data_IF_631492381199
#
_entry.id   IF_631492381199
#
_cell.length_a   1.000
_cell.length_b   1.000
_cell.length_c   1.000
_cell.angle_alpha   90.00
_cell.angle_beta   90.00
_cell.angle_gamma   90.00
#
_symmetry.space_group_name_H-M   'P 1'
#
loop_
_entity.id
_entity.type
_entity.pdbx_description
1 polymer ?
#
# COMPACT_ATOMS: atom_id res chain seq x y z
N UNK A 1 -11.20 25.34 -18.00
CA UNK A 1 -12.18 23.87 -17.69
C UNK A 1 -13.03 23.93 -18.77
N UNK A 2 -12.59 22.80 -19.58
CA UNK A 2 -13.33 21.71 -20.56
C UNK A 2 -14.78 21.09 -19.88
N UNK A 3 -15.78 21.23 -20.90
CA UNK A 3 -17.51 20.57 -20.23
C UNK A 3 -17.06 19.29 -19.93
N UNK A 4 -16.38 18.24 -20.95
CA UNK A 4 -15.84 16.42 -20.43
C UNK A 4 -15.09 16.58 -19.30
N UNK A 5 -14.11 17.57 -18.89
CA UNK A 5 -13.29 17.67 -17.58
C UNK A 5 -13.95 17.89 -16.15
N UNK A 6 -14.96 18.51 -16.60
CA UNK A 6 -16.32 18.88 -15.16
C UNK A 6 -17.24 17.47 -15.47
N UNK A 7 -17.52 16.98 -16.05
CA UNK A 7 -18.74 15.74 -16.25
C UNK A 7 -18.06 14.81 -15.52
N UNK A 8 -16.78 14.18 -15.91
CA UNK A 8 -16.09 13.16 -15.28
C UNK A 8 -15.75 13.37 -13.91
N UNK A 9 -15.49 14.35 -13.93
CA UNK A 9 -15.06 15.04 -11.98
C UNK A 9 -16.19 14.93 -11.52
N UNK A 10 -17.48 15.31 -11.28
CA UNK A 10 -18.75 15.74 -10.70
C UNK A 10 -19.26 13.92 -10.78
N UNK A 11 -19.00 13.24 -12.04
CA UNK A 11 -19.33 11.64 -11.38
C UNK A 11 -18.31 11.35 -10.97
N UNK A 12 -17.24 10.74 -10.72
CA UNK A 12 -16.61 10.42 -9.75
C UNK A 12 -16.73 10.87 -8.38
N UNK A 13 -16.93 12.31 -8.22
CA UNK A 13 -16.91 12.71 -6.60
C UNK A 13 -18.40 11.82 -5.82
N UNK A 14 -19.33 12.25 -7.04
CA UNK A 14 -20.17 11.37 -6.27
C UNK A 14 -20.40 9.80 -6.30
N UNK A 15 -19.63 9.10 -6.85
CA UNK A 15 -19.52 7.89 -6.75
C UNK A 15 -18.67 7.54 -6.15
N UNK A 16 -17.55 8.35 -5.34
CA UNK A 16 -16.65 8.56 -4.57
C UNK A 16 -17.52 8.36 -2.54
N UNK A 17 -18.86 9.50 -2.64
CA UNK A 17 -19.24 9.85 -1.75
C UNK A 17 -20.36 8.26 -1.74
N UNK A 18 -20.82 7.54 -3.20
CA UNK A 18 -21.80 5.92 -3.11
C UNK A 18 -23.45 6.94 -3.14
N UNK A 19 -23.23 8.34 -3.75
CA UNK A 19 -24.35 9.14 -3.71
C UNK A 19 -25.24 8.20 -5.40
N UNK A 20 -26.45 8.49 -5.37
CA UNK A 20 -27.42 8.80 -6.87
C UNK A 20 -27.27 9.40 -6.93
N UNK A 21 -27.88 10.30 -8.17
CA UNK A 21 -27.85 11.72 -8.47
C UNK A 21 -29.43 12.45 -7.95
N UNK A 22 -30.02 11.96 -7.56
CA UNK A 22 -31.49 12.37 -6.98
C UNK A 22 -30.60 12.44 -5.30
N UNK A 23 -29.94 11.76 -4.52
CA UNK A 23 -29.78 12.26 -3.60
C UNK A 23 -28.70 13.67 -3.15
N UNK A 24 -27.78 13.77 -4.58
CA UNK A 24 -27.10 14.39 -4.52
C UNK A 24 -28.00 15.69 -4.76
N UNK A 25 -29.21 15.78 -5.72
CA UNK A 25 -29.65 17.18 -5.64
C UNK A 25 -30.41 17.40 -4.66
N UNK A 26 -30.95 16.37 -3.53
CA UNK A 26 -31.41 16.83 -2.13
C UNK A 26 -30.39 17.29 -1.69
N UNK A 27 -28.88 17.08 -1.85
CA UNK A 27 -28.21 17.92 -0.32
C UNK A 27 -27.60 18.65 -0.84
N UNK A 28 -27.68 19.60 -2.43
CA UNK A 28 -27.61 21.18 -2.80
C UNK A 28 -28.72 21.91 -2.19
N UNK A 29 -29.90 21.54 -1.56
CA UNK A 29 -31.17 21.97 -0.99
C UNK A 29 -32.02 22.89 -2.02
N UNK A 30 -31.83 21.79 -3.28
CA UNK A 30 -32.72 22.43 -4.38
C UNK A 30 -32.63 23.40 -5.29
N UNK A 31 -30.93 23.66 -5.49
CA UNK A 31 -30.63 24.32 -6.49
C UNK A 31 -30.08 23.68 -7.58
N UNK A 32 -30.07 22.38 -7.65
CA UNK A 32 -29.66 21.70 -8.70
C UNK A 32 -30.78 20.45 -8.68
N UNK A 33 -31.65 20.36 -10.03
CA UNK A 33 -32.64 18.80 -10.42
C UNK A 33 -31.57 17.63 -10.64
N UNK A 34 -32.10 16.35 -10.45
CA UNK A 34 -31.52 15.62 -10.98
C UNK A 34 -31.14 15.49 -12.50
N UNK A 35 -32.22 16.19 -13.43
CA UNK A 35 -31.76 16.72 -14.60
C UNK A 35 -30.78 17.54 -14.96
N UNK A 36 -30.10 18.48 -14.48
CA UNK A 36 -29.18 19.13 -14.84
C UNK A 36 -27.89 18.13 -14.11
N UNK A 37 -28.46 17.82 -13.12
CA UNK A 37 -26.89 16.81 -12.81
C UNK A 37 -26.62 15.93 -13.86
N UNK A 38 -27.21 15.15 -14.24
CA UNK A 38 -27.39 13.81 -15.35
C UNK A 38 -26.84 14.68 -16.66
N UNK A 39 -27.13 15.94 -16.69
CA UNK A 39 -26.78 16.65 -18.70
C UNK A 39 -24.98 17.00 -17.90
N UNK A 40 -24.91 17.25 -16.59
CA UNK A 40 -23.43 17.74 -16.31
C UNK A 40 -22.39 16.36 -16.53
N UNK A 41 -23.09 15.19 -16.00
CA UNK A 41 -22.21 14.08 -15.66
C UNK A 41 -22.03 13.71 -17.32
N UNK A 42 -23.28 13.99 -18.33
CA UNK A 42 -22.83 13.97 -19.77
C UNK A 42 -22.40 14.91 -20.45
N UNK A 43 -21.70 15.80 -19.94
CA UNK A 43 -21.06 16.92 -20.78
C UNK A 43 -22.05 17.42 -21.24
N UNK A 44 -23.07 17.86 -21.44
CA UNK A 44 -23.93 18.50 -22.50
C UNK A 44 -24.60 19.82 -21.98
N UNK A 45 -23.58 20.16 -20.56
CA UNK A 45 -23.91 21.55 -20.01
C UNK A 45 -22.78 21.31 -19.19
N UNK A 46 -22.72 22.71 -18.73
CA UNK A 46 -21.24 23.35 -17.30
C UNK A 46 -22.40 24.17 -16.28
N UNK A 47 -22.15 24.01 -15.93
CA UNK A 47 -22.66 24.69 -14.54
C UNK A 47 -22.26 26.51 -14.08
N UNK A 48 -23.03 26.64 -13.73
CA UNK A 48 -23.10 28.50 -13.24
C UNK A 48 -21.87 28.17 -11.60
N UNK A 49 -21.63 29.31 -11.01
CA UNK A 49 -20.68 29.01 -10.27
C UNK A 49 -21.40 28.37 -9.06
N UNK A 50 -23.02 29.38 -8.78
CA UNK A 50 -23.61 28.65 -7.84
C UNK A 50 -23.68 26.99 -7.52
N UNK A 51 -24.14 26.30 -8.93
CA UNK A 51 -24.61 25.32 -9.10
C UNK A 51 -23.32 24.26 -8.17
N UNK A 52 -21.91 25.14 -8.99
CA UNK A 52 -20.66 24.29 -9.15
C UNK A 52 -20.39 24.19 -7.65
N UNK A 53 -20.61 25.48 -7.05
CA UNK A 53 -20.25 25.20 -5.19
C UNK A 53 -21.16 24.93 -4.50
N UNK A 54 -22.44 24.82 -5.10
CA UNK A 54 -23.53 23.64 -4.28
C UNK A 54 -23.14 22.60 -4.68
N UNK A 55 -22.62 21.87 -5.74
CA UNK A 55 -22.23 20.95 -5.84
C UNK A 55 -20.93 20.48 -4.70
N UNK A 56 -20.07 21.18 -5.24
CA UNK A 56 -18.53 20.89 -3.88
C UNK A 56 -19.01 21.05 -2.22
N UNK A 57 -20.01 21.69 -1.90
CA UNK A 57 -20.56 21.57 -0.85
C UNK A 57 -21.56 20.27 -0.19
N UNK A 58 -22.12 19.71 -1.00
CA UNK A 58 -23.08 18.57 -1.19
C UNK A 58 -22.00 17.43 -1.35
N UNK A 59 -21.46 17.64 -2.10
CA UNK A 59 -19.58 16.29 -1.92
C UNK A 59 -18.72 16.47 -0.85
N UNK A 60 -18.90 17.25 -0.16
CA UNK A 60 -17.68 17.47 0.61
C UNK A 60 -15.82 17.86 0.25
N UNK A 61 -16.01 18.62 -0.46
CA UNK A 61 -14.79 18.69 -1.65
C UNK A 61 -14.73 20.47 -1.94
N UNK A 62 -13.46 20.69 -2.24
CA UNK A 62 -13.15 21.61 -2.63
C UNK A 62 -14.03 22.21 -4.09
N UNK A 63 -14.22 23.70 -4.46
CA UNK A 63 -14.32 23.77 -5.62
C UNK A 63 -13.67 23.43 -6.45
N UNK A 64 -12.42 24.11 -6.10
CA UNK A 64 -11.41 23.53 -7.28
C UNK A 64 -10.81 22.26 -7.83
N UNK A 65 -11.48 21.37 -6.93
CA UNK A 65 -11.86 19.91 -7.46
C UNK A 65 -12.14 19.95 -8.75
N UNK A 66 -13.04 20.41 -9.19
CA UNK A 66 -13.75 20.24 -10.54
C UNK A 66 -12.21 20.63 -11.69
N UNK A 67 -12.09 21.64 -11.36
CA UNK A 67 -10.83 22.50 -12.61
C UNK A 67 -9.85 21.50 -12.60
N UNK A 68 -9.79 20.79 -11.66
CA UNK A 68 -8.32 19.65 -11.58
C UNK A 68 -8.35 18.62 -12.59
N UNK A 69 -7.04 18.40 -12.67
CA UNK A 69 -7.02 17.39 -13.84
C UNK A 69 -7.02 15.49 -12.82
N UNK A 70 -7.64 14.88 -13.88
CA UNK A 70 -7.99 13.62 -13.39
C UNK A 70 -6.33 12.72 -13.61
N UNK A 71 -6.27 12.51 -12.38
CA UNK A 71 -5.37 11.12 -12.24
C UNK A 71 -5.57 9.96 -12.29
N UNK A 72 -5.10 9.55 -13.68
CA UNK A 72 -5.32 7.71 -13.89
C UNK A 72 -4.90 6.58 -12.80
N UNK A 73 -5.44 6.30 -12.63
CA UNK A 73 -5.27 5.27 -11.61
C UNK A 73 -5.52 4.04 -12.59
N UNK A 74 -4.02 2.90 -12.56
CA UNK A 74 -4.13 1.95 -13.21
C UNK A 74 -4.31 0.78 -12.13
N UNK A 75 -5.82 0.53 -12.23
CA UNK A 75 -6.08 -0.37 -11.61
C UNK A 75 -5.73 -1.44 -10.88
N UNK A 76 -5.61 -2.28 -10.04
CA UNK A 76 -4.72 -3.51 -9.88
C UNK A 76 -5.51 -4.27 -10.27
N UNK A 77 -5.64 -5.40 -11.03
CA UNK A 77 -6.76 -7.04 -10.92
C UNK A 77 -6.82 -7.42 -9.36
N UNK A 78 -7.74 -6.54 -8.81
CA UNK A 78 -7.73 -7.30 -7.61
C UNK A 78 -8.37 -9.11 -7.92
N UNK A 79 -7.34 -9.02 -7.61
CA UNK A 79 -7.20 -11.12 -7.65
C UNK A 79 -7.63 -11.40 -6.71
N UNK A 80 -9.25 -11.71 -6.89
CA UNK A 80 -9.51 -12.17 -5.39
C UNK A 80 -9.88 -13.77 -5.31
N UNK A 81 -9.18 -13.80 -4.82
CA UNK A 81 -9.28 -15.31 -4.06
C UNK A 81 -10.75 -15.80 -3.94
N UNK A 82 -11.34 -16.83 -4.52
CA UNK A 82 -12.61 -17.50 -4.66
C UNK A 82 -14.23 -16.95 -4.23
N UNK A 83 -13.86 -15.62 -3.24
CA UNK A 83 -14.98 -15.09 -2.45
C UNK A 83 -15.25 -13.68 -2.06
N UNK A 84 -15.07 -13.20 -3.13
CA UNK A 84 -15.15 -11.76 -2.56
C UNK A 84 -14.34 -10.25 -4.66
N UNK A 85 -15.36 -10.82 -5.70
CA UNK A 85 -14.82 -9.93 -6.31
C UNK A 85 -15.35 -8.59 -6.62
N UNK A 86 -14.74 -7.26 -6.53
CA UNK A 86 -15.80 -6.29 -6.00
C UNK A 86 -16.47 -6.10 -7.85
N UNK A 87 -17.36 -5.87 -7.58
CA UNK A 87 -18.35 -4.92 -8.88
C UNK A 87 -17.91 -3.94 -9.46
N UNK A 88 -18.40 -4.06 -10.71
CA UNK A 88 -17.55 -2.34 -11.35
C UNK A 88 -17.77 -1.68 -10.83
N UNK A 89 -18.90 -0.98 -10.09
CA UNK A 89 -19.27 -0.03 -9.41
C UNK A 89 -18.99 0.29 -8.37
N UNK A 90 -18.30 -0.50 -7.53
CA UNK A 90 -17.11 -0.72 -6.37
C UNK A 90 -16.11 0.22 -6.99
N UNK A 91 -15.47 -1.21 -7.73
CA UNK A 91 -14.00 -0.56 -8.26
C UNK A 91 -14.22 1.04 -9.24
N UNK A 92 -15.31 1.27 -9.63
CA UNK A 92 -14.66 2.48 -10.56
C UNK A 92 -15.13 3.58 -8.71
N UNK A 93 -15.97 3.45 -7.76
CA UNK A 93 -15.88 3.82 -6.56
C UNK A 93 -14.54 4.27 -6.22
N UNK A 94 -13.92 2.67 -6.13
CA UNK A 94 -12.36 2.81 -5.73
C UNK A 94 -11.11 3.75 -6.30
N UNK A 95 -11.73 3.25 -7.39
CA UNK A 95 -10.61 4.31 -8.23
C UNK A 95 -10.84 6.00 -8.28
N UNK A 96 -12.47 6.12 -8.17
CA UNK A 96 -12.46 7.75 -7.66
C UNK A 96 -11.82 8.19 -6.69
N UNK A 97 -11.88 7.24 -5.87
CA UNK A 97 -11.50 7.73 -4.13
C UNK A 97 -9.77 7.54 -4.59
N UNK A 98 -9.11 6.90 -4.95
CA UNK A 98 -7.70 6.42 -5.14
C UNK A 98 -7.08 8.15 -6.15
N UNK A 99 -7.80 8.03 -7.18
CA UNK A 99 -7.71 9.34 -7.78
C UNK A 99 -7.81 10.79 -7.24
N UNK A 100 -8.63 11.13 -6.76
CA UNK A 100 -9.22 12.42 -5.77
C UNK A 100 -7.80 12.27 -4.84
N UNK A 101 -7.91 11.12 -3.57
CA UNK A 101 -6.86 11.20 -2.77
C UNK A 101 -5.36 11.73 -2.97
N UNK A 102 -5.00 10.71 -4.26
CA UNK A 102 -3.65 10.99 -5.06
C UNK A 102 -3.37 12.37 -5.14
N UNK A 103 -4.37 12.65 -6.26
CA UNK A 103 -4.52 14.21 -6.80
C UNK A 103 -4.41 15.53 -5.19
N UNK A 104 -5.31 14.96 -4.28
CA UNK A 104 -5.06 16.01 -2.91
C UNK A 104 -3.09 15.97 -2.74
N UNK A 105 -2.66 14.78 -2.25
CA UNK A 105 -1.65 14.41 -1.77
C UNK A 105 -1.04 15.01 -2.77
N UNK A 106 -0.36 15.13 -4.19
CA UNK A 106 0.67 16.23 -4.76
C UNK A 106 0.53 16.99 -4.84
N UNK A 107 -1.13 18.04 -4.56
CA UNK A 107 -1.32 19.40 -4.71
C UNK A 107 -0.72 19.66 -3.70
N UNK A 108 -1.02 19.27 -2.49
CA UNK A 108 0.04 19.65 -1.26
C UNK A 108 0.79 19.53 -1.47
N UNK A 109 1.84 18.03 -1.36
CA UNK A 109 3.14 18.68 -1.79
C UNK A 109 3.66 19.61 -1.94
N UNK A 110 3.32 19.61 -3.54
CA UNK A 110 3.33 21.68 -3.93
C UNK A 110 3.38 22.08 -3.81
N UNK A 111 2.27 22.69 -3.22
CA UNK A 111 2.32 23.88 -2.06
C UNK A 111 2.70 24.09 -1.03
N UNK A 112 3.36 22.40 -0.56
CA UNK A 112 4.49 22.71 0.53
C UNK A 112 5.83 22.95 0.43
N UNK A 113 5.84 22.59 -0.95
CA UNK A 113 7.38 23.17 -1.64
C UNK A 113 8.50 21.96 -1.28
N UNK A 114 8.07 21.04 -1.24
CA UNK A 114 9.16 19.72 -1.63
C UNK A 114 8.37 18.43 -2.39
N UNK A 115 7.66 18.88 -3.28
CA UNK A 115 7.32 17.67 -4.49
C UNK A 115 8.11 16.76 -4.15
N UNK A 116 7.82 15.43 -4.00
CA UNK A 116 8.57 14.04 -4.31
C UNK A 116 8.42 13.71 -5.42
N UNK A 117 9.87 13.12 -6.05
CA UNK A 117 9.51 12.37 -7.31
C UNK A 117 10.27 10.90 -6.67
N UNK A 118 9.47 9.93 -7.18
CA UNK A 118 10.33 8.32 -7.18
C UNK A 118 10.57 8.05 -8.70
N UNK A 119 11.80 7.59 -8.15
CA UNK A 119 12.65 6.73 -8.54
C UNK A 119 12.83 5.54 -8.71
N UNK A 120 12.50 4.17 -9.47
CA UNK A 120 13.16 3.09 -9.10
C UNK A 120 14.51 2.72 -9.28
N UNK A 121 14.92 2.39 -8.34
CA UNK A 121 16.87 2.41 -8.31
C UNK A 121 17.13 0.99 -8.92
N UNK A 122 16.05 -0.24 -9.09
CA UNK A 122 16.16 -1.30 -9.47
C UNK A 122 15.78 -1.90 -10.90
N UNK A 123 14.95 -0.31 -11.27
CA UNK A 123 14.95 -0.43 -12.59
C UNK A 123 15.04 -1.49 -13.79
N UNK A 124 14.21 -2.36 -14.23
CA UNK A 124 14.28 -3.21 -15.22
C UNK A 124 15.22 -4.64 -14.28
N UNK A 125 14.92 -4.69 -13.34
CA UNK A 125 15.55 -6.22 -12.47
C UNK A 125 14.32 -7.05 -12.86
N UNK A 126 14.62 -8.11 -13.75
CA UNK A 126 13.83 -8.80 -13.99
C UNK A 126 13.76 -10.05 -12.83
N UNK A 127 12.86 -10.46 -12.66
CA UNK A 127 12.77 -11.42 -11.36
C UNK A 127 11.54 -13.13 -11.92
N UNK A 128 12.53 -14.34 -12.16
CA UNK A 128 12.43 -15.61 -13.00
C UNK A 128 12.76 -16.33 -12.15
N UNK A 129 13.34 -16.34 -10.95
CA UNK A 129 13.73 -17.27 -9.83
C UNK A 129 13.34 -16.47 -8.47
N UNK A 130 13.37 -17.91 -7.61
CA UNK A 130 13.50 -17.32 -6.08
C UNK A 130 14.67 -16.49 -5.83
N UNK A 131 15.74 -17.13 -6.23
CA UNK A 131 16.83 -16.79 -6.21
C UNK A 131 17.21 -15.12 -6.65
N UNK A 132 16.55 -14.52 -7.49
CA UNK A 132 16.18 -13.47 -8.08
C UNK A 132 15.60 -12.38 -7.45
N UNK A 133 14.51 -12.68 -6.76
CA UNK A 133 13.77 -11.59 -5.88
C UNK A 133 14.42 -11.54 -4.45
N UNK A 134 15.12 -12.52 -3.81
CA UNK A 134 16.68 -12.32 -2.50
C UNK A 134 17.51 -11.49 -3.60
N UNK A 135 17.94 -11.91 -4.49
CA UNK A 135 19.51 -11.04 -5.05
C UNK A 135 18.56 -9.22 -4.88
N UNK A 136 17.62 -9.15 -5.55
CA UNK A 136 16.82 -7.99 -5.85
C UNK A 136 16.58 -7.48 -4.72
N UNK A 137 16.02 -7.98 -3.65
CA UNK A 137 15.98 -7.39 -2.12
C UNK A 137 17.14 -6.81 -1.64
N UNK A 138 18.67 -7.45 -1.86
CA UNK A 138 19.78 -7.18 -1.05
C UNK A 138 20.30 -5.94 -2.27
N UNK A 139 19.98 -5.73 -3.55
CA UNK A 139 20.69 -4.97 -4.22
C UNK A 139 19.59 -3.49 -3.48
N UNK A 140 18.28 -3.55 -3.77
CA UNK A 140 17.42 -2.55 -3.23
C UNK A 140 17.92 -1.90 -1.96
N UNK A 141 18.09 -3.05 -1.27
CA UNK A 141 18.82 -2.40 0.26
C UNK A 141 19.88 -1.32 0.01
N UNK A 142 20.83 -2.13 -0.88
CA UNK A 142 22.08 -1.40 -1.15
C UNK A 142 21.94 -0.04 -1.47
N UNK A 143 20.94 0.13 -3.04
CA UNK A 143 20.76 1.42 -3.53
C UNK A 143 20.39 2.41 -2.92
N UNK A 144 19.47 2.19 -1.66
CA UNK A 144 18.31 2.62 -1.03
C UNK A 144 19.10 2.79 0.32
N UNK A 145 20.60 2.51 0.88
CA UNK A 145 21.21 2.80 1.86
C UNK A 145 20.77 2.72 3.13
N UNK A 146 20.23 1.63 3.22
CA UNK A 146 19.42 1.04 4.37
C UNK A 146 20.50 -0.18 5.15
N UNK A 147 21.47 0.11 4.76
CA UNK A 147 22.69 -0.77 6.15
C UNK A 147 22.28 -2.32 5.94
N UNK A 148 22.73 -3.34 7.02
CA UNK A 148 23.02 -4.38 7.10
C UNK A 148 22.02 -4.51 8.62
N UNK A 149 21.35 -3.93 9.20
CA UNK A 149 20.83 -3.94 10.35
C UNK A 149 19.21 -3.75 10.00
N UNK A 150 18.40 -3.70 11.37
CA UNK A 150 17.04 -3.51 11.27
C UNK A 150 16.78 -2.57 10.91
N UNK A 151 15.46 -2.22 10.10
CA UNK A 151 14.65 -1.22 9.02
C UNK A 151 13.87 -0.37 10.52
N UNK A 152 13.77 1.05 11.46
CA UNK A 152 13.11 1.09 12.16
C UNK A 152 12.05 1.19 12.15
N UNK A 153 11.70 1.73 10.88
CA UNK A 153 10.22 1.90 10.23
C UNK A 153 10.19 2.09 8.69
N UNK A 154 9.98 1.34 8.00
CA UNK A 154 9.40 0.55 6.55
C UNK A 154 8.48 1.90 6.03
N UNK A 155 7.80 2.00 6.84
CA UNK A 155 6.54 3.34 6.22
C UNK A 155 7.04 4.46 5.65
N UNK A 156 7.76 5.05 6.79
CA UNK A 156 8.74 6.26 6.60
C UNK A 156 9.87 6.11 5.48
N UNK A 157 10.55 4.96 5.41
CA UNK A 157 11.28 4.65 4.42
C UNK A 157 10.98 5.40 2.94
N UNK A 158 9.72 4.19 2.83
CA UNK A 158 8.48 4.65 1.68
C UNK A 158 8.25 5.28 1.13
N UNK A 159 7.70 6.48 2.21
CA UNK A 159 7.78 7.85 1.92
C UNK A 159 8.30 8.70 1.65
N UNK A 160 9.66 8.53 2.39
CA UNK A 160 10.99 9.45 2.22
C UNK A 160 11.38 9.09 0.59
N UNK A 161 11.07 8.16 0.14
CA UNK A 161 11.43 7.80 -1.32
C UNK A 161 10.37 8.07 -1.94
N UNK A 162 9.43 8.17 -2.07
CA UNK A 162 8.81 8.82 -2.85
C UNK A 162 7.31 7.72 -3.48
N UNK A 163 7.16 6.91 -2.19
CA UNK A 163 5.84 6.24 -2.59
C UNK A 163 4.58 7.02 -1.80
N UNK A 164 3.69 7.08 -2.11
CA UNK A 164 2.72 7.67 -1.89
C UNK A 164 1.75 6.36 -0.70
N UNK A 165 1.66 6.20 0.69
CA UNK A 165 0.82 5.57 1.06
C UNK A 165 -0.46 5.98 1.92
N UNK A 166 -1.24 4.91 1.31
CA UNK A 166 -3.04 5.50 2.39
C UNK A 166 -3.30 4.77 3.14
N UNK A 167 -3.63 5.10 4.06
CA UNK A 167 -4.40 4.06 5.68
C UNK A 167 -6.08 3.85 4.62
N UNK A 168 -6.45 2.79 4.85
CA UNK A 168 -7.57 2.45 4.20
C UNK A 168 -8.03 1.28 5.21
N UNK A 169 -9.72 1.19 5.21
CA UNK A 169 -9.97 -0.45 5.46
C UNK A 169 -10.01 -0.81 4.54
N UNK A 170 -9.99 -2.32 3.84
CA UNK A 170 -9.64 -3.59 3.00
C UNK A 170 -10.76 -4.56 3.51
N UNK A 171 -11.25 -4.93 2.25
CA UNK A 171 -11.74 -6.66 2.84
C UNK A 171 -11.40 -7.48 3.59
N UNK A 172 -11.66 -8.04 4.72
CA UNK A 172 -10.44 -9.28 5.62
C UNK A 172 -9.91 -9.84 4.91
N UNK A 173 -9.76 -10.29 3.51
CA UNK A 173 -8.74 -11.17 3.40
C UNK A 173 -7.50 -10.27 2.28
N UNK A 174 -7.58 -8.90 2.55
CA UNK A 174 -6.75 -7.78 1.72
C UNK A 174 -6.06 -7.00 2.77
N UNK A 175 -4.83 -7.19 2.92
CA UNK A 175 -4.00 -6.29 3.53
C UNK A 175 -3.22 -5.59 3.07
N UNK A 176 -2.61 -5.04 1.70
CA UNK A 176 -2.90 -4.01 1.17
C UNK A 176 -2.85 -4.40 -0.57
N UNK A 177 -2.74 -3.19 -1.29
CA UNK A 177 -2.59 -2.86 -2.29
C UNK A 177 -1.42 -2.19 -2.74
N UNK A 178 -1.11 -2.52 -3.63
CA UNK A 178 -0.05 -1.35 -5.19
C UNK A 178 -0.61 -1.03 -6.20
N UNK A 179 -0.35 0.13 -6.73
CA UNK A 179 -1.25 0.89 -8.13
C UNK A 179 0.37 1.96 -8.41
N UNK A 180 -0.06 2.00 -9.72
CA UNK A 180 0.47 3.27 -10.31
C UNK A 180 -0.50 4.44 -10.53
N UNK A 181 -0.75 5.79 -10.10
CA UNK A 181 -1.05 7.25 -10.56
C UNK A 181 -0.33 7.23 -11.47
N UNK A 182 -1.00 7.92 -12.79
CA UNK A 182 -0.56 8.23 -14.48
C UNK A 182 0.68 7.70 -14.90
N UNK A 183 1.01 6.33 -14.69
CA UNK A 183 2.19 5.61 -14.52
C UNK A 183 3.59 5.90 -13.82
N UNK A 184 3.43 7.44 -13.42
CA UNK A 184 4.28 7.99 -12.58
C UNK A 184 4.64 7.53 -10.99
N UNK A 185 3.23 7.78 -10.25
CA UNK A 185 3.37 7.85 -9.17
C UNK A 185 3.22 6.85 -8.52
N UNK A 186 3.87 5.85 -8.17
CA UNK A 186 3.54 4.87 -7.03
C UNK A 186 2.56 4.59 -5.83
N UNK A 187 1.57 4.32 -5.44
CA UNK A 187 0.34 4.13 -4.71
C UNK A 187 0.39 2.96 -4.36
N UNK A 188 0.41 3.13 -2.67
CA UNK A 188 0.24 1.71 -2.20
C UNK A 188 -1.24 2.09 -0.98
N UNK A 189 -1.50 1.16 -0.89
CA UNK A 189 -2.94 1.02 -0.26
C UNK A 189 -2.58 0.27 1.11
N UNK A 190 -2.65 0.30 2.26
CA UNK A 190 -2.37 -0.77 3.35
C UNK A 190 -3.79 -0.38 4.65
N UNK A 191 -3.69 -1.37 5.17
CA UNK A 191 -5.33 -1.74 6.08
C UNK A 191 -3.93 -1.60 7.22
N UNK A 192 -4.76 -0.96 7.92
CA UNK A 192 -4.35 0.21 9.41
C UNK A 192 -5.00 -0.95 11.01
N UNK A 193 -5.76 -1.48 10.40
CA UNK A 193 -6.39 -2.13 11.60
C UNK A 193 -6.02 -3.25 12.47
N UNK A 194 -5.71 -3.04 13.78
CA UNK A 194 -4.79 -3.96 14.42
C UNK A 194 -5.77 -4.97 14.94
N UNK A 195 -6.73 -5.19 14.91
CA UNK A 195 -7.97 -6.30 14.89
C UNK A 195 -7.00 -7.46 13.76
N UNK A 196 -6.61 -6.41 12.72
CA UNK A 196 -6.76 -7.75 11.58
C UNK A 196 -4.88 -8.05 10.90
N UNK A 197 -4.20 -6.83 11.38
CA UNK A 197 -2.87 -7.19 11.08
C UNK A 197 -1.96 -6.45 12.27
N UNK A 198 -1.28 -7.28 12.48
CA UNK A 198 0.17 -6.85 13.49
C UNK A 198 0.92 -5.73 12.73
N UNK A 199 1.69 -4.90 13.68
CA UNK A 199 2.64 -4.39 13.32
C UNK A 199 3.55 -5.29 12.42
N UNK A 200 4.03 -6.53 12.33
CA UNK A 200 5.08 -7.04 11.24
C UNK A 200 4.33 -8.04 10.40
N UNK A 201 2.56 -7.55 10.37
CA UNK A 201 2.19 -8.05 9.51
C UNK A 201 2.26 -7.08 8.51
N UNK A 202 1.73 -5.66 8.62
CA UNK A 202 1.85 -4.26 7.84
C UNK A 202 3.59 -4.08 7.24
N UNK A 203 4.35 -4.09 8.46
CA UNK A 203 6.02 -3.95 7.42
C UNK A 203 5.75 -4.89 6.75
N UNK A 204 5.35 -6.32 6.38
CA UNK A 204 5.75 -6.98 6.08
C UNK A 204 4.61 -6.83 4.31
N UNK A 205 3.13 -6.95 4.90
CA UNK A 205 2.56 -6.02 3.55
C UNK A 205 3.27 -5.19 2.70
N UNK A 206 3.14 -4.11 3.18
CA UNK A 206 3.97 -2.75 3.12
C UNK A 206 5.68 -2.98 1.95
N UNK A 207 6.18 -4.23 2.07
CA UNK A 207 7.67 -4.76 1.40
C UNK A 207 6.85 -5.64 0.85
N UNK A 208 5.87 -6.48 0.61
CA UNK A 208 5.80 -7.16 -0.47
C UNK A 208 5.14 -6.26 -1.61
N UNK A 209 4.41 -5.29 -1.42
CA UNK A 209 3.57 -4.50 -2.37
C UNK A 209 4.72 -3.22 -3.17
N UNK A 210 5.88 -3.46 -2.23
CA UNK A 210 6.59 -2.87 -3.01
C UNK A 210 7.57 -3.65 -4.19
N UNK A 211 7.94 -4.71 -3.97
CA UNK A 211 8.12 -5.61 -4.84
C UNK A 211 7.54 -5.74 -6.36
N UNK A 212 5.90 -5.34 -6.14
CA UNK A 212 5.05 -5.68 -7.19
C UNK A 212 5.24 -4.43 -7.91
N UNK A 213 5.81 -2.89 -7.15
CA UNK A 213 5.97 -1.56 -7.75
C UNK A 213 7.27 -1.36 -8.33
N UNK A 214 8.52 -2.18 -7.80
CA UNK A 214 9.71 -1.75 -7.93
C UNK A 214 9.70 -3.24 -9.74
N UNK A 215 9.66 -4.57 -9.26
CA UNK A 215 10.11 -5.91 -9.81
C UNK A 215 9.40 -5.62 -11.07
N UNK A 216 9.70 -6.28 -12.46
CA UNK A 216 9.56 -6.99 -13.77
C UNK A 216 9.16 -8.57 -13.54
N UNK A 217 8.43 -9.48 -13.62
CA UNK A 217 7.94 -10.64 -13.34
C UNK A 217 7.70 -11.17 -14.94
N UNK A 218 8.11 -11.46 -15.60
CA UNK A 218 8.13 -12.02 -17.13
C UNK A 218 7.79 -13.61 -17.03
N UNK A 219 6.29 -13.16 -17.76
CA UNK A 219 5.38 -14.35 -18.40
C UNK A 219 4.93 -15.66 -16.89
N UNK A 220 5.08 -15.14 -15.84
CA UNK A 220 4.70 -15.81 -14.86
C UNK A 220 3.14 -16.32 -14.29
N UNK A 221 2.76 -17.29 -13.72
CA UNK A 221 1.39 -17.57 -12.75
C UNK A 221 1.49 -16.61 -11.79
N UNK A 222 0.21 -16.09 -11.31
CA UNK A 222 0.52 -15.17 -9.91
C UNK A 222 0.93 -16.04 -8.80
N UNK A 223 0.58 -17.21 -8.93
CA UNK A 223 0.95 -18.07 -7.60
C UNK A 223 2.82 -17.32 -7.67
N UNK A 224 3.26 -18.11 -8.81
CA UNK A 224 4.92 -17.48 -8.37
C UNK A 224 5.44 -16.28 -8.27
N UNK A 225 4.57 -15.00 -8.97
CA UNK A 225 4.40 -14.25 -8.83
C UNK A 225 4.64 -13.61 -7.09
N UNK A 226 3.37 -14.09 -6.06
CA UNK A 226 3.11 -13.76 -4.78
C UNK A 226 4.32 -14.40 -3.89
N UNK A 227 4.46 -15.69 -4.33
CA UNK A 227 5.85 -16.03 -4.22
C UNK A 227 7.62 -15.43 -3.82
N UNK A 228 7.36 -14.97 -5.13
CA UNK A 228 8.86 -14.00 -5.08
C UNK A 228 8.76 -12.36 -4.45
N UNK A 229 7.54 -11.97 -4.30
CA UNK A 229 7.59 -10.85 -3.80
C UNK A 229 7.67 -11.30 -1.78
N UNK A 230 7.06 -12.48 -1.59
CA UNK A 230 6.89 -12.57 -0.11
C UNK A 230 8.65 -12.69 0.10
N UNK A 231 9.15 -13.55 -0.79
CA UNK A 231 11.04 -13.77 -0.43
C UNK A 231 11.54 -12.49 -0.37
N UNK A 232 10.89 -11.27 -1.32
CA UNK A 232 12.01 -10.46 -1.86
C UNK A 232 11.25 -9.32 -0.37
N UNK A 233 10.33 -9.51 0.20
CA UNK A 233 9.93 -8.77 1.96
C UNK A 233 10.24 -9.21 2.78
N UNK A 234 10.61 -10.79 2.87
CA UNK A 234 11.51 -11.67 3.93
C UNK A 234 12.97 -11.01 4.20
N UNK A 235 13.56 -10.75 3.17
CA UNK A 235 14.88 -11.15 2.77
C UNK A 235 15.09 -9.59 3.20
N UNK A 236 14.24 -8.69 2.56
CA UNK A 236 14.69 -6.87 2.87
C UNK A 236 14.33 -6.93 4.37
N UNK A 237 13.46 -7.59 5.30
CA UNK A 237 13.18 -7.66 6.44
C UNK A 237 14.18 -7.59 7.26
N UNK A 238 14.82 -9.29 7.08
CA UNK A 238 16.11 -10.02 7.61
C UNK A 238 17.26 -10.06 6.87
N UNK A 239 18.10 -9.08 6.60
CA UNK A 239 19.11 -9.06 5.57
C UNK A 239 20.04 -10.63 6.24
N UNK A 240 20.31 -11.71 5.52
CA UNK A 240 21.13 -12.35 6.08
C UNK A 240 21.97 -12.76 6.61
N UNK A 241 23.21 -11.37 6.80
CA UNK A 241 24.64 -11.36 7.47
C UNK A 241 24.23 -10.81 8.69
N UNK A 242 23.68 -10.06 9.38
CA UNK A 242 23.27 -9.88 10.32
C UNK A 242 22.33 -10.65 10.99
N UNK A 243 20.90 -11.13 10.57
CA UNK A 243 20.37 -11.86 11.18
C UNK A 243 20.95 -13.59 11.16
N UNK A 244 21.96 -13.76 10.46
CA UNK A 244 23.02 -15.11 11.19
C UNK A 244 23.96 -14.59 12.15
N UNK A 245 24.34 -13.26 12.44
CA UNK A 245 25.12 -13.14 13.71
C UNK A 245 24.33 -12.71 14.81
N UNK A 246 23.26 -12.52 15.05
CA UNK A 246 21.95 -12.50 15.67
C UNK A 246 21.57 -13.96 16.35
N UNK A 247 21.20 -14.72 15.72
CA UNK A 247 21.46 -16.33 15.74
C UNK A 247 22.66 -16.69 16.15
N UNK A 248 23.91 -16.43 16.35
CA UNK A 248 25.10 -16.19 16.82
C UNK A 248 26.14 -17.90 15.81
N UNK A 249 25.53 -18.20 14.98
CA UNK A 249 26.40 -19.76 14.13
C UNK A 249 25.21 -19.81 12.88
N UNK A 250 26.16 -19.60 11.81
CA UNK A 250 25.61 -20.14 10.30
C UNK A 250 24.69 -21.71 10.52
N UNK A 251 25.40 -22.10 11.20
CA UNK A 251 24.33 -23.69 11.42
C UNK A 251 23.92 -24.04 12.82
N UNK A 252 23.19 -24.02 13.05
CA UNK A 252 21.86 -24.13 14.57
C UNK A 252 21.15 -25.95 14.02
N UNK A 253 21.15 -26.52 14.92
CA UNK A 253 20.15 -27.78 15.26
C UNK A 253 18.85 -26.77 15.95
N UNK A 254 19.25 -25.97 16.84
CA UNK A 254 17.68 -25.77 17.74
C UNK A 254 17.79 -24.45 17.60
N UNK A 255 16.86 -23.88 17.30
CA UNK A 255 16.58 -22.46 17.97
C UNK A 255 15.14 -21.90 18.50
N UNK A 256 15.00 -21.44 20.16
CA UNK A 256 14.27 -21.32 20.82
C UNK A 256 13.17 -20.27 20.31
N UNK A 257 11.82 -20.67 21.12
CA UNK A 257 10.75 -19.39 21.10
C UNK A 257 11.68 -18.22 21.30
N UNK A 258 12.36 -18.18 22.24
CA UNK A 258 12.59 -16.77 22.82
C UNK A 258 13.56 -15.94 22.11
N UNK A 259 14.71 -16.84 21.35
CA UNK A 259 15.25 -16.09 20.39
C UNK A 259 14.90 -15.92 18.97
N UNK A 260 13.78 -16.42 18.52
CA UNK A 260 12.57 -15.85 17.48
C UNK A 260 11.64 -14.73 18.20
N UNK A 261 11.43 -14.71 19.30
CA UNK A 261 10.85 -13.25 19.86
C UNK A 261 12.28 -12.37 19.83
N UNK A 262 12.82 -12.72 20.56
CA UNK A 262 13.43 -11.65 19.97
C UNK A 262 14.31 -11.07 19.01
N UNK A 263 14.41 -11.59 17.51
CA UNK A 263 14.45 -11.34 16.47
C UNK A 263 13.38 -10.30 15.91
N UNK A 264 12.10 -10.99 16.14
CA UNK A 264 10.74 -10.31 15.96
C UNK A 264 10.66 -9.01 16.39
N UNK A 265 10.69 -8.87 17.68
CA UNK A 265 11.05 -7.95 18.53
C UNK A 265 12.19 -6.55 18.15
N UNK A 266 13.68 -6.99 17.36
CA UNK A 266 14.26 -6.57 16.84
C UNK A 266 14.49 -5.88 15.14
N UNK A 267 14.00 -6.84 14.00
CA UNK A 267 13.67 -6.69 12.75
C UNK A 267 12.37 -6.40 12.58
N UNK A 268 10.85 -6.61 13.62
CA UNK A 268 9.73 -6.28 13.31
C UNK A 268 8.91 -6.94 12.17
N UNK A 269 9.52 -8.47 12.14
CA UNK A 269 9.11 -9.30 11.30
C UNK A 269 8.56 -10.62 11.87
N UNK A 270 7.41 -10.87 11.67
CA UNK A 270 6.68 -12.58 12.46
C UNK A 270 7.76 -13.09 12.51
N UNK A 271 7.56 -13.89 13.39
CA UNK A 271 7.95 -15.50 14.12
C UNK A 271 7.96 -16.33 13.15
N UNK A 272 7.14 -16.29 12.06
CA UNK A 272 6.56 -17.10 11.15
C UNK A 272 7.63 -16.75 9.88
N UNK A 273 7.89 -15.84 9.75
CA UNK A 273 8.81 -15.08 8.47
C UNK A 273 9.92 -15.33 9.24
N UNK A 274 10.69 -15.36 10.53
CA UNK A 274 11.37 -15.39 10.88
C UNK A 274 12.57 -16.64 11.03
N UNK A 275 11.51 -17.52 11.26
CA UNK A 275 11.63 -18.97 11.07
C UNK A 275 11.90 -19.63 9.52
N UNK A 276 10.86 -19.48 8.37
CA UNK A 276 11.45 -19.47 7.36
C UNK A 276 12.69 -18.97 6.65
N UNK A 277 12.96 -17.88 7.41
CA UNK A 277 14.07 -17.05 6.93
C UNK A 277 15.22 -18.12 7.03
N UNK A 278 15.82 -18.69 8.53
CA UNK A 278 16.42 -19.36 9.08
C UNK A 278 16.64 -21.05 7.99
N UNK A 279 15.92 -21.17 8.14
CA UNK A 279 15.85 -22.47 6.54
C UNK A 279 16.43 -22.13 5.81
N UNK A 280 15.65 -20.43 4.83
CA UNK A 280 16.09 -20.52 3.50
C UNK A 280 17.81 -20.12 3.29
N UNK A 281 18.18 -19.10 4.78
CA UNK A 281 19.64 -18.89 4.70
C UNK A 281 20.20 -20.26 5.36
N UNK A 282 19.72 -21.69 5.27
CA UNK A 282 20.70 -22.64 5.44
C UNK A 282 20.99 -22.87 6.74
N UNK A 283 20.56 -21.91 7.28
CA UNK A 283 21.00 -21.85 9.23
C UNK A 283 20.70 -23.46 10.33
N UNK A 284 18.99 -23.72 9.93
CA UNK A 284 18.70 -25.05 10.18
C UNK A 284 17.73 -25.77 8.67
N UNK A 285 17.47 -26.72 9.58
CA UNK A 285 17.07 -27.85 8.51
C UNK A 285 15.19 -27.78 8.07
N UNK A 286 14.87 -28.15 7.19
CA UNK A 286 13.54 -28.07 6.58
C UNK A 286 12.38 -29.35 7.30
N UNK A 287 13.33 -29.84 8.00
CA UNK A 287 12.55 -30.86 9.13
C UNK A 287 12.28 -30.33 10.14
N UNK A 288 13.21 -29.60 10.18
CA UNK A 288 13.16 -28.81 12.30
C UNK A 288 11.80 -27.58 11.89
N UNK A 289 12.06 -26.58 10.69
CA UNK A 289 11.83 -25.62 10.37
C UNK A 289 9.99 -26.10 10.48
N UNK A 290 9.74 -27.33 9.89
CA UNK A 290 8.33 -27.93 9.81
C UNK A 290 7.97 -27.86 11.26
N UNK A 291 8.83 -28.32 11.88
CA UNK A 291 8.44 -29.04 13.69
C UNK A 291 7.60 -28.15 14.37
N UNK A 292 8.81 -27.18 14.11
CA UNK A 292 9.07 -25.73 14.86
C UNK A 292 7.68 -24.77 14.47
N UNK A 293 7.22 -25.23 12.63
CA UNK A 293 5.94 -24.07 12.97
C UNK A 293 5.04 -24.69 13.39
N UNK A 294 4.63 -26.23 13.17
CA UNK A 294 3.59 -26.82 13.77
C UNK A 294 3.49 -26.60 15.23
N UNK A 295 4.02 -26.22 16.23
CA UNK A 295 4.58 -26.22 17.64
C UNK A 295 3.89 -24.95 17.90
N UNK A 296 5.13 -23.80 16.82
CA UNK A 296 4.84 -22.88 17.69
C UNK A 296 3.47 -21.53 16.91
N UNK A 297 3.49 -21.87 15.32
CA UNK A 297 2.74 -20.90 14.76
C UNK A 297 1.29 -21.50 14.26
N UNK A 298 1.28 -22.43 13.86
CA UNK A 298 -0.06 -23.29 13.74
C UNK A 298 -1.03 -22.81 14.80
N UNK A 299 -0.22 -23.39 16.15
CA UNK A 299 -1.47 -23.22 17.34
C UNK A 299 -1.86 -22.17 17.82
N UNK A 300 -1.22 -20.51 17.26
CA UNK A 300 -1.12 -19.32 17.50
C UNK A 300 -0.74 -18.62 16.37
N UNK A 301 -1.74 -18.41 14.60
CA UNK A 301 -1.05 -18.05 13.86
C UNK A 301 -0.93 -16.58 13.72
N UNK A 302 -1.65 -16.21 14.74
CA UNK A 302 -1.20 -14.36 14.96
C UNK A 302 -0.07 -13.93 16.67
N UNK A 303 0.57 -15.03 16.41
CA UNK A 303 1.55 -14.85 17.47
C UNK A 303 1.18 -14.05 18.71
N UNK A 304 -0.08 -14.51 19.43
CA UNK A 304 -0.82 -13.48 20.72
C UNK A 304 0.25 -13.85 21.60
N UNK A 305 0.89 -12.89 22.64
CA UNK A 305 2.10 -13.23 23.51
C UNK A 305 3.04 -13.36 23.53
N UNK A 306 3.55 -13.54 21.79
CA UNK A 306 5.32 -13.68 21.38
C UNK A 306 5.88 -12.41 21.42
N UNK A 307 5.85 -11.49 22.09
CA UNK A 307 6.70 -10.22 21.56
C UNK A 307 5.76 -9.29 20.87
N UNK A 308 6.41 -8.18 20.41
CA UNK A 308 5.84 -7.48 19.56
C UNK A 308 7.19 -6.31 19.13
N UNK A 309 6.95 -6.27 17.59
CA UNK A 309 8.32 -5.01 17.46
C UNK A 309 7.68 -3.85 17.96
N UNK A 310 8.65 -2.91 18.82
CA UNK A 310 8.26 -1.69 19.81
C UNK A 310 8.18 -0.58 18.88
N UNK A 311 8.64 -0.53 17.44
CA UNK A 311 8.69 0.96 16.66
C UNK A 311 7.57 0.92 16.31
N UNK A 312 6.74 2.46 16.09
CA UNK A 312 5.35 2.18 15.87
C UNK A 312 5.62 2.49 14.12
N UNK A 313 4.84 2.02 13.31
CA UNK A 313 4.83 2.14 12.12
C UNK A 313 3.71 3.22 11.31
N UNK A 314 4.05 4.44 11.52
CA UNK A 314 3.05 5.58 11.25
C UNK A 314 3.71 6.33 10.04
N UNK A 315 2.28 6.92 9.46
CA UNK A 315 2.75 7.53 8.47
C UNK A 315 2.88 8.83 8.77
N UNK A 316 4.20 10.26 8.28
CA UNK A 316 4.27 10.89 8.78
C UNK A 316 4.77 12.45 7.54
N UNK A 317 4.62 11.87 6.16
CA UNK A 317 4.48 12.76 5.15
C UNK A 317 3.28 13.52 4.85
N UNK A 318 2.69 13.00 4.96
CA UNK A 318 1.00 13.71 4.39
C UNK A 318 0.92 14.87 6.26
N UNK A 319 1.12 14.10 6.97
CA UNK A 319 1.18 15.13 8.23
C UNK A 319 1.34 16.21 8.45
N UNK A 320 2.84 16.24 8.12
CA UNK A 320 4.23 17.35 7.49
C UNK A 320 3.28 18.35 6.96
N UNK A 321 3.21 17.61 5.79
CA UNK A 321 2.92 18.59 4.22
C UNK A 321 1.50 19.22 4.78
N UNK A 322 0.49 18.70 5.36
CA UNK A 322 -1.21 19.60 5.97
C UNK A 322 -0.58 20.57 6.92
N UNK A 323 0.32 19.79 7.84
CA UNK A 323 0.69 21.39 9.29
C UNK A 323 1.39 22.43 8.30
N UNK A 324 2.16 21.96 7.13
CA UNK A 324 2.33 23.47 6.54
C UNK A 324 1.54 24.20 5.64
N UNK A 325 0.85 23.39 5.06
CA UNK A 325 -0.15 23.82 4.12
C UNK A 325 -1.15 24.87 4.99
N UNK A 326 -1.35 24.55 6.36
CA UNK A 326 -2.46 24.64 7.27
C UNK A 326 -1.77 26.05 8.06
N UNK A 327 -0.70 26.34 8.24
CA UNK A 327 0.04 27.17 8.85
C UNK A 327 0.24 28.49 7.79
#
# INVERSE_FOLDING_TARGET
MTSNQFSIRLHEARQMMGLSMEKLAELTGGIITKQSISRYEKGLMLPKRVAKLAMAKALNISDSYFDGTNLKIDMPMLRTTSNGKLSEDELQALEAKLSFWAEQYLTKEKEAGFPTQFQNPIKGTKVSTLEDAIQASFLLREKWHCGDGPIASILRLLERKGIMILAATLPDYVFGMSTWADKKHPLMILDFNPEKSTVEKLRFTAVHELAHLLLSFPQESEYSVEKRCDLFASFFLLPKQTFIEELGAEKREKITLDEMIDIKELYGASLAASIIAARDYGIIATEYKRAWYAEHIEPNPREIGNGHYAFPETLGREKRVNSIVDS
#
